data_IF_843075479892
#
_entry.id   IF_843075479892
#
_cell.length_a   1.000
_cell.length_b   1.000
_cell.length_c   1.000
_cell.angle_alpha   90.00
_cell.angle_beta   90.00
_cell.angle_gamma   90.00
#
_symmetry.space_group_name_H-M   'P 1'
#
loop_
_entity.id
_entity.type
_entity.pdbx_description
1 polymer ?
#
# COMPACT_ATOMS: atom_id res chain seq x y z
N UNK A 1 9.82 0.97 -20.33
CA UNK A 1 10.21 0.63 -18.84
C UNK A 1 10.34 1.91 -18.09
N UNK A 2 9.47 1.88 -17.13
CA UNK A 2 9.86 2.53 -16.09
C UNK A 2 10.85 3.13 -15.44
N UNK A 3 11.14 4.31 -15.71
CA UNK A 3 12.21 4.83 -15.22
C UNK A 3 12.30 5.32 -13.74
N UNK A 4 12.67 4.81 -12.73
CA UNK A 4 12.56 5.69 -11.26
C UNK A 4 13.57 6.53 -10.91
N UNK A 5 12.97 7.73 -11.25
CA UNK A 5 13.91 8.77 -11.00
C UNK A 5 14.99 9.07 -9.76
N UNK A 6 15.85 9.50 -9.74
CA UNK A 6 17.34 9.72 -9.18
C UNK A 6 16.42 10.33 -7.81
N UNK A 7 17.03 9.44 -6.49
CA UNK A 7 16.75 10.10 -5.28
C UNK A 7 15.07 10.41 -5.00
N UNK A 8 14.53 9.62 -5.30
CA UNK A 8 12.81 10.11 -4.94
C UNK A 8 12.75 9.81 -2.98
N UNK A 9 11.58 10.72 -2.78
CA UNK A 9 11.29 10.51 -1.72
C UNK A 9 10.47 8.73 -1.52
N UNK A 10 10.92 8.13 -0.49
CA UNK A 10 10.32 6.74 -0.57
C UNK A 10 9.58 6.47 0.68
N UNK A 11 8.60 5.87 0.18
CA UNK A 11 7.09 5.59 1.26
C UNK A 11 7.39 4.35 1.23
N UNK A 12 7.14 3.75 2.24
CA UNK A 12 6.73 2.30 2.64
C UNK A 12 5.71 1.86 3.50
N UNK A 13 4.52 1.16 2.67
CA UNK A 13 3.62 0.32 3.31
C UNK A 13 3.82 -0.43 4.69
N UNK A 14 4.07 -0.29 5.84
CA UNK A 14 4.82 -1.00 6.54
C UNK A 14 3.59 -2.13 6.97
N UNK A 15 2.10 -1.81 7.16
CA UNK A 15 1.22 -2.43 6.97
C UNK A 15 1.17 -3.67 6.36
N UNK A 16 1.52 -3.24 5.15
CA UNK A 16 1.39 -4.54 3.46
C UNK A 16 2.43 -4.98 4.01
N UNK A 17 3.41 -4.68 4.28
CA UNK A 17 4.77 -5.41 4.40
C UNK A 17 4.66 -6.23 5.87
N UNK A 18 4.26 -6.28 6.77
CA UNK A 18 3.54 -6.85 7.88
C UNK A 18 2.98 -8.04 7.48
N UNK A 19 1.75 -7.49 7.30
CA UNK A 19 1.17 -8.82 6.64
C UNK A 19 1.71 -9.55 5.52
N UNK A 20 1.93 -9.73 4.53
CA UNK A 20 3.14 -10.23 3.78
C UNK A 20 4.20 -10.59 4.01
N UNK A 21 4.61 -10.38 4.96
CA UNK A 21 5.52 -11.12 5.31
C UNK A 21 4.78 -12.16 6.18
N UNK A 22 4.36 -11.62 6.72
CA UNK A 22 3.69 -12.76 7.68
C UNK A 22 3.20 -14.14 7.15
N UNK A 23 2.78 -14.39 5.81
CA UNK A 23 1.52 -14.87 4.93
C UNK A 23 2.90 -15.33 4.28
N UNK A 24 4.27 -14.84 3.98
CA UNK A 24 5.15 -15.43 2.85
C UNK A 24 6.24 -16.42 3.39
N UNK A 25 6.81 -16.20 5.11
CA UNK A 25 7.62 -16.83 5.50
C UNK A 25 6.81 -17.92 6.23
N UNK A 26 7.82 -19.51 6.81
CA UNK A 26 7.41 -19.83 7.63
C UNK A 26 7.31 -19.11 9.34
N UNK A 27 6.86 -19.70 9.97
CA UNK A 27 6.36 -19.12 11.56
C UNK A 27 7.76 -19.81 12.08
N UNK A 28 8.89 -18.82 11.77
CA UNK A 28 10.12 -18.25 12.91
C UNK A 28 10.00 -18.04 13.58
N UNK A 29 10.84 -18.87 14.80
CA UNK A 29 11.32 -18.16 16.43
C UNK A 29 12.54 -18.00 16.94
N UNK A 30 12.57 -17.12 17.69
CA UNK A 30 14.40 -16.83 18.57
C UNK A 30 14.16 -17.95 19.40
N UNK A 31 15.28 -18.18 19.98
CA UNK A 31 15.78 -19.25 20.74
C UNK A 31 14.83 -19.25 22.12
N UNK A 32 13.87 -18.22 22.54
CA UNK A 32 13.79 -17.99 23.24
C UNK A 32 11.61 -18.19 22.99
N UNK A 33 11.57 -19.10 22.07
CA UNK A 33 10.20 -19.44 21.13
C UNK A 33 9.73 -18.20 20.40
N UNK A 34 9.93 -17.02 20.90
CA UNK A 34 8.58 -15.81 20.44
C UNK A 34 9.19 -15.51 18.36
N UNK A 35 8.14 -15.74 18.38
CA UNK A 35 7.64 -15.09 17.27
C UNK A 35 8.57 -14.22 15.96
N UNK A 36 9.02 -14.36 14.92
CA UNK A 36 10.04 -13.67 14.63
C UNK A 36 9.92 -14.01 12.71
N UNK A 37 9.20 -14.41 12.43
CA UNK A 37 9.46 -14.17 10.53
C UNK A 37 8.53 -13.58 9.91
N UNK A 38 7.59 -12.75 10.65
CA UNK A 38 7.06 -11.22 10.03
C UNK A 38 8.20 -10.62 10.43
N UNK A 39 8.55 -9.78 11.08
CA UNK A 39 9.97 -9.07 11.54
C UNK A 39 11.07 -9.27 10.58
N UNK A 40 11.69 -10.80 10.32
CA UNK A 40 12.66 -10.77 9.64
C UNK A 40 12.76 -10.43 7.88
N UNK A 41 10.98 -10.64 7.66
CA UNK A 41 10.79 -10.34 6.50
C UNK A 41 10.67 -8.71 5.81
N UNK A 42 10.02 -7.97 7.09
CA UNK A 42 9.85 -6.72 6.67
C UNK A 42 11.48 -6.30 7.05
N UNK A 43 12.42 -6.14 7.66
CA UNK A 43 13.44 -6.36 7.95
C UNK A 43 14.43 -6.45 6.79
N UNK A 44 14.18 -7.58 5.93
CA UNK A 44 15.03 -8.14 4.79
C UNK A 44 14.37 -6.85 3.39
N UNK A 45 13.12 -6.57 3.39
CA UNK A 45 12.35 -6.42 2.82
C UNK A 45 12.92 -5.12 2.58
N UNK A 46 12.62 -3.97 3.98
CA UNK A 46 13.62 -2.69 3.96
C UNK A 46 14.51 -2.52 3.36
N UNK A 47 15.76 -3.36 3.92
CA UNK A 47 17.20 -3.60 3.28
C UNK A 47 17.56 -3.46 1.97
N UNK A 48 16.46 -4.41 1.45
CA UNK A 48 16.95 -4.60 0.34
C UNK A 48 16.68 -3.40 -0.55
N UNK A 49 15.31 -3.22 -0.07
CA UNK A 49 14.85 -1.53 -1.17
C UNK A 49 15.95 -0.09 -1.05
N UNK A 50 15.93 -0.25 0.56
CA UNK A 50 16.58 1.12 0.97
C UNK A 50 18.25 1.10 -0.21
N UNK A 51 19.44 -0.82 -0.22
CA UNK A 51 20.28 -0.25 -0.70
C UNK A 51 20.52 -0.65 -1.91
N UNK A 52 19.07 -0.30 -2.97
CA UNK A 52 18.82 -0.46 -3.92
C UNK A 52 19.05 1.14 -4.52
N UNK A 53 17.93 1.73 -3.73
CA UNK A 53 17.64 3.08 -3.86
C UNK A 53 18.52 4.05 -3.64
N UNK A 54 19.06 3.73 -2.48
CA UNK A 54 19.94 4.73 -1.35
C UNK A 54 18.97 6.19 -1.38
N UNK A 55 18.42 6.11 -0.72
CA UNK A 55 17.65 7.49 -0.69
C UNK A 55 18.05 8.32 0.34
N UNK A 56 18.02 9.16 0.03
CA UNK A 56 18.44 10.37 0.94
C UNK A 56 17.29 10.73 1.84
N UNK A 57 15.77 10.49 2.04
CA UNK A 57 14.80 10.83 2.62
C UNK A 57 13.77 9.28 2.35
N UNK A 58 13.55 8.47 3.24
CA UNK A 58 12.50 7.69 3.56
C UNK A 58 12.14 7.28 4.67
N UNK A 59 10.37 6.96 4.97
CA UNK A 59 9.36 6.63 5.75
C UNK A 59 8.74 5.40 5.92
N UNK A 60 8.44 4.63 6.85
CA UNK A 60 7.79 3.47 7.17
C UNK A 60 6.32 4.06 7.46
N UNK A 61 5.40 3.76 6.79
CA UNK A 61 4.11 3.92 7.95
C UNK A 61 3.17 3.00 7.96
N UNK A 62 2.73 2.76 9.39
CA UNK A 62 1.75 2.04 9.88
C UNK A 62 0.49 2.68 10.06
N UNK A 63 -0.06 1.46 9.71
CA UNK A 63 -1.14 2.14 10.34
C UNK A 63 -1.51 2.05 12.11
N UNK A 64 -2.25 2.96 12.64
CA UNK A 64 -2.18 3.24 13.80
C UNK A 64 -3.83 2.28 14.82
N UNK A 65 -3.54 2.43 15.88
CA UNK A 65 -4.06 1.76 16.40
C UNK A 65 -6.06 2.62 16.65
N UNK A 66 -7.04 1.45 16.82
CA UNK A 66 -8.35 2.25 16.52
C UNK A 66 -9.07 2.39 15.23
N UNK A 67 -10.07 3.12 15.08
CA UNK A 67 -10.90 3.00 14.39
C UNK A 67 -10.46 4.24 13.40
N UNK A 68 -11.03 4.13 11.98
CA UNK A 68 -10.70 5.66 11.06
C UNK A 68 -11.95 6.04 10.71
N UNK A 69 -11.86 6.94 9.59
CA UNK A 69 -13.01 7.61 9.62
C UNK A 69 -14.03 6.71 8.79
N UNK A 70 -12.78 6.05 8.13
CA UNK A 70 -14.23 4.76 6.82
C UNK A 70 -15.07 3.56 8.10
N UNK A 71 -14.70 3.38 8.97
CA UNK A 71 -15.44 2.60 9.66
C UNK A 71 -16.86 3.85 10.30
N UNK A 72 -16.89 4.63 10.29
CA UNK A 72 -18.21 6.10 10.96
C UNK A 72 -18.62 6.00 9.41
N UNK A 73 -18.04 6.18 8.09
CA UNK A 73 -18.65 6.11 6.87
C UNK A 73 -19.40 4.92 6.85
N UNK A 74 -19.02 3.66 6.93
CA UNK A 74 -19.74 2.24 6.49
C UNK A 74 -18.96 1.69 7.35
N UNK A 75 -20.23 0.98 8.28
CA UNK A 75 -19.92 0.56 9.15
C UNK A 75 -19.77 -1.46 9.33
N UNK A 76 -19.99 -1.72 7.79
CA UNK A 76 -19.32 -3.17 7.32
C UNK A 76 -18.23 -3.34 6.46
N UNK A 77 -17.47 -1.82 6.55
CA UNK A 77 -16.05 -1.57 6.37
C UNK A 77 -15.06 -2.46 6.96
N UNK A 78 -14.40 -3.17 6.31
CA UNK A 78 -13.05 -4.44 6.25
C UNK A 78 -13.90 -5.06 7.73
N UNK A 79 -15.35 -5.61 7.67
CA UNK A 79 -16.24 -6.08 9.34
C UNK A 79 -15.68 -7.47 9.24
N UNK A 80 -15.38 -7.77 7.97
CA UNK A 80 -15.47 -9.63 7.42
C UNK A 80 -14.05 -10.08 7.81
N UNK A 81 -12.75 -9.06 8.27
CA UNK A 81 -11.20 -9.36 8.33
C UNK A 81 -11.76 -10.15 10.19
N UNK A 82 -10.52 -11.39 9.89
CA UNK A 82 -10.53 -11.87 11.30
C UNK A 82 -9.34 -11.12 12.25
N UNK A 83 -9.89 -10.78 13.37
CA UNK A 83 -8.70 -10.67 14.16
C UNK A 83 -7.12 -10.83 14.04
N UNK A 84 -6.39 -9.61 13.78
CA UNK A 84 -4.84 -10.28 14.01
C UNK A 84 -4.32 -11.44 14.90
N UNK A 85 -3.98 -12.28 14.18
CA UNK A 85 -3.28 -13.14 15.00
C UNK A 85 -2.25 -12.63 16.40
N UNK A 86 -2.35 -13.44 17.14
CA UNK A 86 -1.15 -13.07 18.39
C UNK A 86 -0.15 -12.94 18.14
N UNK A 87 0.55 -14.41 17.58
CA UNK A 87 2.06 -14.25 17.10
C UNK A 87 2.12 -13.16 16.11
N UNK A 88 1.41 -12.50 15.54
CA UNK A 88 1.98 -11.81 14.22
C UNK A 88 1.51 -10.26 14.97
N UNK A 89 0.55 -10.17 16.40
CA UNK A 89 0.69 -8.50 17.10
C UNK A 89 2.06 -8.78 18.12
N UNK A 90 2.23 -9.87 18.56
CA UNK A 90 3.83 -10.01 19.34
C UNK A 90 4.95 -9.10 18.55
N UNK A 91 5.06 -9.25 16.72
CA UNK A 91 6.04 -8.76 16.43
C UNK A 91 5.87 -7.50 16.47
N UNK A 92 4.60 -6.69 16.50
CA UNK A 92 4.69 -5.78 16.13
C UNK A 92 5.57 -4.40 16.86
N UNK A 93 5.65 -4.60 18.20
CA UNK A 93 6.82 -3.41 18.87
C UNK A 93 8.19 -3.68 18.80
N UNK A 94 8.25 -4.76 18.63
CA UNK A 94 9.69 -5.35 18.33
C UNK A 94 10.43 -4.88 16.52
N UNK A 95 9.50 -4.93 15.85
CA UNK A 95 9.26 -4.38 14.72
C UNK A 95 9.76 -2.90 14.33
N UNK A 96 8.68 -2.22 15.28
CA UNK A 96 9.06 -0.69 15.13
C UNK A 96 9.95 -0.44 15.69
N UNK A 97 10.58 -0.87 16.79
CA UNK A 97 12.10 -0.49 17.82
C UNK A 97 13.09 -0.97 16.59
N UNK A 98 12.93 -1.77 15.80
CA UNK A 98 13.92 -2.11 14.65
C UNK A 98 14.11 -1.21 13.26
N UNK A 99 12.73 -0.56 13.07
CA UNK A 99 12.47 0.13 12.19
C UNK A 99 13.46 1.79 12.55
N UNK A 100 12.68 1.84 14.04
CA UNK A 100 13.90 3.02 13.98
C UNK A 100 15.15 2.88 14.59
N UNK A 101 15.65 1.68 14.66
CA UNK A 101 17.21 1.79 15.25
C UNK A 101 17.96 1.51 13.56
N UNK A 102 16.84 1.05 12.98
CA UNK A 102 17.75 1.26 11.70
C UNK A 102 17.77 3.04 10.94
N UNK A 103 17.26 3.82 11.75
CA UNK A 103 17.36 5.26 11.75
C UNK A 103 16.33 5.87 10.36
N UNK A 104 14.99 5.31 9.94
CA UNK A 104 14.12 5.23 9.36
C UNK A 104 12.79 5.87 10.00
N UNK A 105 12.88 7.11 9.50
CA UNK A 105 11.29 7.96 10.44
C UNK A 105 10.11 6.52 10.42
N UNK A 106 9.65 5.68 11.04
CA UNK A 106 8.46 5.33 11.38
C UNK A 106 7.26 6.39 11.91
N UNK A 107 5.84 6.54 10.98
CA UNK A 107 4.89 7.47 11.29
C UNK A 107 3.69 6.56 11.11
N UNK A 108 2.82 6.78 12.07
CA UNK A 108 1.51 6.07 12.16
C UNK A 108 0.79 7.77 12.97
N UNK A 109 -0.33 7.81 12.09
CA UNK A 109 -1.30 8.61 12.82
C UNK A 109 -3.16 8.28 13.18
N UNK A 110 -3.35 8.09 13.96
CA UNK A 110 -4.67 7.91 14.33
C UNK A 110 -5.97 8.22 14.22
N UNK A 111 -7.08 7.83 13.40
CA UNK A 111 -8.31 8.40 12.63
C UNK A 111 -8.33 8.07 11.18
N UNK A 112 -6.94 7.70 10.49
CA UNK A 112 -6.75 7.46 8.94
C UNK A 112 -5.44 6.18 8.76
N UNK A 113 -5.91 5.52 7.89
CA UNK A 113 -5.55 4.31 7.53
C UNK A 113 -3.90 4.80 6.98
N UNK A 114 -2.70 4.07 6.90
CA UNK A 114 -1.16 4.65 6.33
C UNK A 114 -1.87 4.46 5.40
N UNK A 115 -2.72 4.14 4.50
CA UNK A 115 -2.98 4.26 2.25
C UNK A 115 -2.84 6.24 2.56
N UNK A 116 -3.63 6.71 3.23
CA UNK A 116 -4.46 8.31 3.39
C UNK A 116 -3.20 8.86 3.65
N UNK A 117 -2.27 8.48 4.67
CA UNK A 117 -0.96 9.43 5.37
C UNK A 117 0.06 9.25 4.09
N UNK A 118 0.05 8.12 3.53
CA UNK A 118 1.07 7.77 2.54
C UNK A 118 0.65 8.67 1.02
N UNK A 119 -0.51 8.77 0.59
CA UNK A 119 -1.15 9.41 -0.10
C UNK A 119 -1.40 11.02 -0.03
N UNK A 120 -1.57 11.65 1.17
CA UNK A 120 -1.01 13.01 1.48
C UNK A 120 0.38 13.34 1.36
N UNK A 121 1.57 12.49 2.08
CA UNK A 121 3.08 12.75 1.88
C UNK A 121 3.45 12.81 0.19
N UNK A 122 2.45 12.05 -0.52
CA UNK A 122 2.92 11.75 -1.55
C UNK A 122 2.83 12.73 -2.08
N UNK A 123 1.53 13.57 -2.28
CA UNK A 123 1.00 14.56 -2.95
C UNK A 123 1.55 15.79 -2.92
N UNK A 124 1.97 15.35 -1.32
CA UNK A 124 2.52 17.03 -0.74
C UNK A 124 4.09 17.26 -1.55
N UNK A 125 4.93 16.10 -1.45
CA UNK A 125 6.21 15.70 -2.06
C UNK A 125 5.88 16.20 -3.58
N UNK A 126 5.24 15.82 -4.40
CA UNK A 126 4.92 16.06 -5.79
C UNK A 126 4.67 17.67 -6.17
N UNK A 127 3.92 17.82 -5.35
CA UNK A 127 4.06 19.59 -5.72
C UNK A 127 5.20 20.19 -4.93
N UNK A 128 5.93 19.87 -3.84
CA UNK A 128 7.24 20.27 -3.93
C UNK A 128 8.30 19.99 -5.31
N UNK A 129 7.97 19.19 -6.30
CA UNK A 129 8.84 19.18 -7.64
C UNK A 129 9.62 17.75 -6.65
N UNK A 130 9.21 17.14 -5.82
CA UNK A 130 10.11 15.82 -5.88
C UNK A 130 9.52 14.46 -5.94
N UNK A 131 10.42 13.65 -7.04
CA UNK A 131 9.75 12.19 -7.01
C UNK A 131 9.28 11.61 -5.99
N UNK A 132 8.41 10.60 -6.19
CA UNK A 132 8.11 9.95 -5.06
C UNK A 132 8.16 7.81 -5.29
N UNK A 133 8.34 7.34 -4.65
CA UNK A 133 8.37 6.19 -4.63
C UNK A 133 8.06 5.21 -3.32
N UNK A 134 6.32 5.10 -4.25
CA UNK A 134 5.96 4.31 -2.57
C UNK A 134 5.74 2.15 -3.23
N UNK A 135 6.29 1.88 -2.14
CA UNK A 135 6.55 0.85 -1.55
C UNK A 135 5.41 0.06 -0.90
N UNK A 136 4.55 -0.54 -1.83
CA UNK A 136 3.11 -1.16 -1.76
C UNK A 136 2.93 -2.38 -2.19
N UNK A 137 1.67 -3.35 -1.93
CA UNK A 137 1.85 -4.61 -2.69
C UNK A 137 -0.03 -4.20 -2.89
N UNK A 138 -0.08 -3.03 -2.03
CA UNK A 138 -2.36 -2.54 -2.72
C UNK A 138 -2.50 -1.97 -3.67
N UNK A 139 -3.49 -2.53 -4.72
CA UNK A 139 -4.19 -2.09 -5.54
C UNK A 139 -4.74 -1.23 -5.78
N UNK A 140 -5.20 -0.54 -4.57
CA UNK A 140 -5.61 0.74 -4.26
C UNK A 140 -4.74 2.13 -4.32
N UNK A 141 -3.55 1.94 -4.43
CA UNK A 141 -2.45 2.60 -4.11
C UNK A 141 -2.08 3.42 -5.85
N UNK A 142 -2.86 2.34 -6.99
CA UNK A 142 -2.69 2.69 -8.08
C UNK A 142 -2.99 4.00 -8.54
N UNK A 143 -4.37 4.87 -7.89
CA UNK A 143 -4.85 6.17 -7.94
C UNK A 143 -4.20 7.12 -7.72
N UNK A 144 -2.59 7.28 -6.96
CA UNK A 144 -1.73 7.50 -6.75
C UNK A 144 -0.93 8.42 -7.75
N UNK A 145 -0.68 7.00 -8.51
CA UNK A 145 0.54 6.98 -10.05
C UNK A 145 0.18 8.09 -11.04
N UNK A 146 1.46 9.08 -10.70
CA UNK A 146 1.37 10.00 -11.71
C UNK A 146 3.22 9.66 -12.57
N UNK A 147 3.20 10.45 -13.68
CA UNK A 147 4.36 10.92 -13.68
C UNK A 147 6.02 11.42 -12.90
N UNK A 148 5.33 11.36 -11.73
CA UNK A 148 6.32 11.81 -10.48
C UNK A 148 5.75 11.00 -8.93
N UNK A 149 4.86 10.26 -9.26
CA UNK A 149 4.44 9.11 -7.91
C UNK A 149 4.61 7.74 -8.92
N UNK A 150 5.80 6.79 -8.43
CA UNK A 150 5.52 5.35 -9.23
C UNK A 150 5.65 4.55 -7.75
N UNK A 151 4.67 3.86 -8.30
CA UNK A 151 4.18 2.44 -7.22
C UNK A 151 5.42 1.18 -7.47
N UNK A 152 5.93 0.96 -6.60
CA UNK A 152 7.12 -0.49 -6.49
C UNK A 152 6.32 -1.57 -5.92
N UNK A 153 5.71 -2.84 -6.38
CA UNK A 153 5.94 -4.49 -5.48
C UNK A 153 7.32 -4.69 -5.35
N UNK A 154 7.94 -4.86 -4.50
CA UNK A 154 8.91 -5.63 -4.12
C UNK A 154 9.04 -7.20 -3.79
N UNK A 155 8.23 -7.52 -3.40
CA UNK A 155 7.80 -9.14 -3.78
C UNK A 155 7.94 -9.73 -5.23
N UNK A 156 7.28 -9.11 -6.25
CA UNK A 156 7.00 -9.23 -7.40
C UNK A 156 7.99 -8.64 -8.69
N UNK A 157 8.71 -7.46 -8.36
CA UNK A 157 9.13 -6.59 -8.95
C UNK A 157 9.00 -5.77 -9.92
N UNK A 158 7.97 -5.66 -9.64
CA UNK A 158 6.60 -4.71 -10.36
C UNK A 158 6.68 -3.33 -9.85
N UNK A 159 7.03 -2.61 -10.86
CA UNK A 159 7.45 -1.10 -11.19
C UNK A 159 5.91 -0.61 -12.32
N UNK A 160 5.05 0.33 -11.42
CA UNK A 160 3.56 0.49 -11.77
C UNK A 160 3.73 2.49 -12.25
N UNK A 161 4.33 2.88 -13.15
CA UNK A 161 4.25 4.38 -13.75
C UNK A 161 2.40 4.27 -14.83
N UNK A 162 2.24 5.11 -14.90
CA UNK A 162 1.18 5.60 -15.75
C UNK A 162 0.26 4.51 -16.50
N UNK A 163 1.56 4.30 -17.65
CA UNK A 163 1.46 3.13 -18.66
C UNK A 163 1.02 1.94 -18.32
N UNK A 164 1.90 1.65 -17.19
CA UNK A 164 2.13 0.18 -16.46
C UNK A 164 0.34 -0.03 -15.79
N UNK A 165 -0.16 1.21 -14.96
CA UNK A 165 -1.46 1.08 -14.27
C UNK A 165 -2.49 0.79 -15.43
N UNK A 166 -2.41 1.24 -16.79
CA UNK A 166 -3.31 0.88 -17.37
C UNK A 166 -3.31 -0.06 -18.14
N UNK A 167 -1.62 -0.74 -18.70
CA UNK A 167 -1.76 -2.26 -18.57
C UNK A 167 -2.01 -3.01 -17.79
N UNK A 168 -1.98 -2.85 -16.57
CA UNK A 168 -2.24 -4.09 -15.58
C UNK A 168 -3.65 -4.04 -15.06
N UNK A 169 -4.76 -2.62 -15.26
CA UNK A 169 -5.82 -2.29 -14.33
C UNK A 169 -7.07 -2.41 -15.49
N UNK A 170 -7.14 -2.05 -17.16
CA UNK A 170 -7.31 -1.22 -18.08
C UNK A 170 -7.84 -0.15 -18.05
N UNK A 171 -7.47 0.75 -17.33
CA UNK A 171 -8.02 2.13 -16.46
C UNK A 171 -6.83 3.13 -16.44
N UNK A 172 -6.76 4.50 -16.82
CA UNK A 172 -5.34 5.15 -16.30
C UNK A 172 -5.79 5.41 -14.71
N UNK A 173 -4.63 6.12 -14.00
CA UNK A 173 -4.89 6.08 -12.31
C UNK A 173 -5.92 7.05 -11.80
N UNK A 174 -6.38 7.88 -12.89
CA UNK A 174 -7.69 8.52 -12.34
C UNK A 174 -8.66 8.09 -12.52
N UNK A 175 -8.66 6.99 -13.13
CA UNK A 175 -9.68 6.24 -12.92
C UNK A 175 -10.02 5.13 -11.94
N UNK A 176 -9.15 5.17 -11.58
CA UNK A 176 -9.00 3.49 -10.09
C UNK A 176 -10.22 3.84 -9.46
N UNK A 177 -10.18 4.81 -9.05
CA UNK A 177 -11.48 5.24 -7.88
C UNK A 177 -12.97 4.60 -8.42
N UNK A 178 -12.63 5.15 -9.98
CA UNK A 178 -14.24 4.85 -10.44
C UNK A 178 -14.64 3.59 -10.64
N UNK A 179 -13.25 2.74 -11.20
CA UNK A 179 -13.22 1.39 -11.54
C UNK A 179 -13.43 0.73 -10.09
N UNK A 180 -13.22 0.87 -9.22
CA UNK A 180 -13.36 -0.01 -7.61
C UNK A 180 -14.34 -0.13 -7.35
N UNK A 181 -15.21 2.07 -7.56
CA UNK A 181 -16.94 2.15 -6.89
C UNK A 181 -17.84 1.13 -7.92
N UNK A 182 -17.30 0.64 -9.01
CA UNK A 182 -17.82 -0.12 -10.23
C UNK A 182 -17.99 -1.44 -9.69
N UNK A 183 -16.77 -2.04 -9.85
CA UNK A 183 -16.60 -3.50 -9.26
C UNK A 183 -16.49 -4.16 -8.02
N UNK A 184 -16.65 -2.66 -7.30
CA UNK A 184 -16.50 -3.39 -5.47
C UNK A 184 -15.31 -3.79 -5.16
N UNK A 185 -15.16 -3.74 -3.98
CA UNK A 185 -13.44 -4.31 -3.27
C UNK A 185 -13.74 -5.43 -2.20
N UNK A 186 -14.01 -6.63 -2.78
CA UNK A 186 -13.96 -7.71 -1.39
C UNK A 186 -13.14 -8.07 -0.25
N UNK A 187 -11.89 -7.08 -0.54
CA UNK A 187 -10.82 -7.56 0.50
C UNK A 187 -11.27 -6.11 2.00
N UNK A 188 -12.20 -4.90 1.34
CA UNK A 188 -12.59 -4.10 2.10
C UNK A 188 -13.89 -3.99 2.54
N UNK A 189 -14.88 -5.38 2.06
CA UNK A 189 -16.34 -5.39 2.31
C UNK A 189 -16.73 -4.59 1.57
N UNK A 190 -16.49 -3.71 0.31
CA UNK A 190 -17.20 -3.00 -0.38
C UNK A 190 -18.17 -3.53 -1.28
N UNK A 191 -19.02 -3.15 -1.95
CA UNK A 191 -19.61 -3.88 -2.55
C UNK A 191 -20.15 -3.11 -3.90
N UNK A 192 -19.76 -3.96 -4.92
CA UNK A 192 -19.55 -3.04 -6.93
C UNK A 192 -21.03 -2.66 -6.98
N UNK A 193 -21.43 -2.41 -8.30
CA UNK A 193 -22.71 -2.39 -8.88
C UNK A 193 -22.86 -3.76 -9.41
N UNK A 194 -23.86 -4.42 -8.58
CA UNK A 194 -24.59 -5.92 -9.06
C UNK A 194 -24.47 -6.12 -10.66
N UNK A 195 -23.78 -7.43 -11.02
CA UNK A 195 -23.74 -7.99 -12.26
C UNK A 195 -22.37 -7.31 -12.98
N UNK A 196 -21.69 -6.12 -12.56
CA UNK A 196 -20.12 -5.62 -12.94
C UNK A 196 -19.25 -5.98 -12.65
N UNK A 197 -18.85 -6.74 -13.13
CA UNK A 197 -17.06 -7.26 -12.58
C UNK A 197 -16.12 -6.37 -13.24
N UNK A 198 -14.74 -7.06 -13.15
CA UNK A 198 -13.45 -5.80 -13.50
C UNK A 198 -13.79 -5.80 -14.70
N UNK A 199 -14.13 -6.96 -16.16
CA UNK A 199 -13.86 -6.71 -17.29
C UNK A 199 -15.57 -5.82 -17.99
N UNK A 200 -16.80 -5.69 -16.93
CA UNK A 200 -17.34 -4.73 -17.38
C UNK A 200 -17.35 -3.16 -16.73
N UNK A 201 -16.27 -3.37 -16.29
CA UNK A 201 -16.00 -1.86 -15.03
C UNK A 201 -15.09 -1.07 -16.37
N UNK A 202 -14.07 -1.69 -16.65
CA UNK A 202 -13.15 -1.63 -17.61
C UNK A 202 -13.97 -1.37 -18.63
N UNK A 203 -14.87 -2.01 -19.31
CA UNK A 203 -15.28 -1.60 -21.10
C UNK A 203 -15.93 -0.08 -20.63
N UNK A 204 -17.03 -0.17 -19.62
CA UNK A 204 -17.57 1.12 -19.28
C UNK A 204 -16.45 1.83 -19.67
N UNK A 205 -15.53 2.29 -18.68
CA UNK A 205 -14.93 3.29 -18.07
C UNK A 205 -14.08 3.69 -19.33
N UNK A 206 -13.78 2.41 -20.26
CA UNK A 206 -13.02 3.07 -21.60
C UNK A 206 -13.99 3.85 -22.69
N UNK A 207 -15.35 3.25 -22.47
CA UNK A 207 -15.93 3.90 -23.66
C UNK A 207 -16.67 4.94 -23.23
N UNK A 208 -16.75 5.28 -21.78
CA UNK A 208 -17.87 6.12 -21.64
C UNK A 208 -17.17 7.72 -20.24
N UNK A 209 -15.90 6.78 -20.24
CA UNK A 209 -15.04 7.87 -19.05
C UNK A 209 -15.66 7.64 -17.57
N UNK A 210 -15.41 8.31 -17.06
CA UNK A 210 -15.36 8.61 -15.26
C UNK A 210 -16.92 8.53 -14.98
N UNK A 211 -17.36 7.83 -14.10
CA UNK A 211 -18.65 7.80 -13.08
C UNK A 211 -19.17 9.09 -13.71
N UNK A 212 -18.81 10.05 -13.51
CA UNK A 212 -19.90 11.59 -14.08
C UNK A 212 -20.32 11.64 -15.37
N UNK A 213 -19.88 10.68 -16.04
CA UNK A 213 -20.18 11.00 -17.85
C UNK A 213 -20.97 9.32 -18.04
N UNK A 214 -21.48 8.69 -17.10
CA UNK A 214 -21.93 7.73 -16.95
C UNK A 214 -23.58 7.58 -16.71
#
# INVERSE_FOLDING_TARGET
MVQIPQNPLILVDGSSYLYRAYHAFPPLTNSAGEPTGAMYGVLNMLRSLIMQYKPTHAAVVFDAKGKTFRDELFEHYKSHRPPMPDDLRAQIEPLHAMVKAMGLPLLAVSGVEADDFIGTLAREAEKAGRPVLISTGDKDMAQLVTPNITLINTMTNTILGPEEVVNKYGVPPELIIDFLALMGDSSDNIPGVPGVGEKTAQALLQGLGGLDTL
#
